data_IF_926280206261
#
_entry.id   IF_926280206261
#
_cell.length_a   1.000
_cell.length_b   1.000
_cell.length_c   1.000
_cell.angle_alpha   90.00
_cell.angle_beta   90.00
_cell.angle_gamma   90.00
#
_symmetry.space_group_name_H-M   'P 1'
#
loop_
_entity.id
_entity.type
_entity.pdbx_description
1 polymer ?
#
# COMPACT_ATOMS: atom_id res chain seq x y z
N UNK A 1 27.80 7.21 1.13
CA UNK A 1 27.71 7.79 2.05
C UNK A 1 26.29 7.09 2.02
N UNK A 2 25.59 5.91 3.01
CA UNK A 2 24.58 5.56 2.77
C UNK A 2 23.46 6.25 3.62
N UNK A 3 22.37 5.94 2.00
CA UNK A 3 21.35 7.07 2.22
C UNK A 3 20.42 7.05 3.81
N UNK A 4 20.26 8.02 4.41
CA UNK A 4 19.51 7.32 5.69
C UNK A 4 18.35 5.78 5.11
N UNK A 5 18.47 4.93 6.10
CA UNK A 5 17.32 3.89 5.66
C UNK A 5 15.89 4.36 6.69
N UNK A 6 14.81 4.59 5.55
CA UNK A 6 13.64 4.48 6.05
C UNK A 6 13.28 4.52 7.34
N UNK A 7 12.32 5.18 8.41
CA UNK A 7 12.14 4.57 9.97
C UNK A 7 11.58 3.52 9.42
N UNK A 8 10.14 3.87 8.75
CA UNK A 8 9.30 2.22 7.96
C UNK A 8 9.82 0.88 7.71
N UNK A 9 11.21 1.37 6.67
CA UNK A 9 12.00 0.05 6.35
C UNK A 9 12.81 -0.62 7.82
N UNK A 10 13.47 0.21 8.21
CA UNK A 10 13.75 -0.16 9.67
C UNK A 10 13.00 -1.21 10.53
N UNK A 11 11.83 -0.69 10.89
CA UNK A 11 10.51 -1.31 11.52
C UNK A 11 10.36 -2.72 10.57
N UNK A 12 10.07 -2.45 9.40
CA UNK A 12 9.68 -3.53 8.80
C UNK A 12 10.92 -4.79 8.90
N UNK A 13 12.58 -4.27 8.79
CA UNK A 13 13.28 -5.18 9.09
C UNK A 13 13.41 -6.01 10.57
N UNK A 14 13.16 -5.10 11.26
CA UNK A 14 12.73 -5.48 12.97
C UNK A 14 11.81 -7.02 13.08
N UNK A 15 10.42 -6.35 11.97
CA UNK A 15 9.35 -7.58 12.18
C UNK A 15 9.57 -9.05 11.11
N UNK A 16 10.29 -8.62 10.28
CA UNK A 16 10.89 -9.96 9.24
C UNK A 16 11.78 -10.86 10.28
N UNK A 17 12.97 -9.92 10.85
CA UNK A 17 13.82 -11.15 11.92
C UNK A 17 12.77 -11.72 13.08
N UNK A 18 11.34 -11.06 13.84
CA UNK A 18 10.74 -11.89 14.76
C UNK A 18 10.12 -13.00 13.43
N UNK A 19 9.31 -12.79 12.77
CA UNK A 19 8.89 -13.58 11.73
C UNK A 19 9.44 -14.86 11.17
N UNK A 20 10.69 -14.73 10.89
CA UNK A 20 12.27 -15.60 10.42
C UNK A 20 12.30 -16.17 11.66
N UNK A 21 12.28 -16.09 12.70
CA UNK A 21 12.90 -17.05 13.64
C UNK A 21 11.89 -17.89 13.93
N UNK A 22 10.39 -18.32 13.33
CA UNK A 22 9.79 -19.25 13.46
C UNK A 22 9.90 -19.84 11.97
N UNK A 23 9.55 -21.35 12.54
CA UNK A 23 10.09 -22.61 11.22
C UNK A 23 9.30 -22.44 10.48
N UNK A 24 9.29 -22.90 8.78
CA UNK A 24 8.63 -22.52 7.66
C UNK A 24 7.62 -21.44 7.53
N UNK A 25 8.66 -20.18 8.40
CA UNK A 25 7.27 -18.65 7.75
C UNK A 25 8.42 -18.47 6.82
N UNK A 26 6.94 -17.86 5.60
CA UNK A 26 7.28 -17.40 4.62
C UNK A 26 6.50 -16.38 4.07
N UNK A 27 7.31 -15.23 3.40
CA UNK A 27 6.79 -13.78 3.49
C UNK A 27 6.44 -13.46 1.69
N UNK A 28 5.19 -13.19 1.86
CA UNK A 28 4.95 -12.73 0.18
C UNK A 28 4.44 -11.47 0.40
N UNK A 29 4.24 -10.58 -0.66
CA UNK A 29 3.02 -9.31 -0.71
C UNK A 29 1.48 -9.52 -0.81
N UNK A 30 1.12 -9.13 0.51
CA UNK A 30 -0.82 -9.15 0.44
C UNK A 30 -1.35 -7.98 -0.07
N UNK A 31 -1.94 -7.27 -1.11
CA UNK A 31 -2.17 -5.85 -1.04
C UNK A 31 -1.17 -4.67 -1.10
N UNK A 32 0.16 -5.24 -1.49
CA UNK A 32 1.00 -4.02 -1.20
C UNK A 32 2.01 -4.54 -0.32
N UNK A 33 1.46 -4.73 0.76
CA UNK A 33 2.08 -5.08 2.32
C UNK A 33 2.69 -6.78 2.38
N UNK A 34 3.69 -6.36 2.95
CA UNK A 34 4.65 -7.88 3.54
C UNK A 34 3.28 -8.71 3.91
N UNK A 35 3.09 -9.57 3.83
CA UNK A 35 2.54 -10.47 4.36
C UNK A 35 2.91 -11.65 4.86
N UNK A 36 2.98 -12.69 6.26
CA UNK A 36 3.94 -13.67 6.68
C UNK A 36 3.10 -14.78 6.79
N UNK A 37 3.19 -16.24 6.34
CA UNK A 37 2.17 -17.04 6.76
C UNK A 37 3.29 -18.18 7.35
N UNK A 38 2.46 -19.50 7.48
CA UNK A 38 3.15 -20.81 7.94
C UNK A 38 2.43 -21.47 6.95
N UNK A 39 3.21 -22.59 6.25
CA UNK A 39 2.54 -23.09 5.03
C UNK A 39 0.89 -22.68 4.78
N UNK A 40 1.11 -22.10 3.78
CA UNK A 40 -0.19 -20.92 3.16
C UNK A 40 -1.42 -20.39 4.63
N UNK A 41 -1.22 -20.51 5.92
CA UNK A 41 -1.63 -19.27 6.82
C UNK A 41 -1.25 -18.70 7.27
N UNK A 42 -1.97 -17.12 7.38
CA UNK A 42 -1.44 -15.91 7.50
C UNK A 42 -1.40 -15.81 9.00
N UNK A 43 -0.43 -15.40 8.78
CA UNK A 43 0.05 -15.07 10.53
C UNK A 43 0.23 -13.94 10.86
N UNK A 44 0.91 -12.94 10.33
CA UNK A 44 0.81 -11.48 9.95
C UNK A 44 1.27 -10.78 9.03
N UNK A 45 0.65 -9.79 8.93
CA UNK A 45 0.47 -7.96 8.09
C UNK A 45 0.81 -7.03 8.46
N UNK A 46 2.19 -6.93 7.74
CA UNK A 46 2.88 -5.40 8.05
C UNK A 46 1.95 -4.59 7.48
N UNK A 47 1.40 -3.19 8.17
CA UNK A 47 0.39 -2.19 7.79
C UNK A 47 1.23 -0.62 7.72
N UNK A 48 2.40 -0.57 6.57
CA UNK A 48 2.58 0.65 6.12
C UNK A 48 1.48 1.99 5.77
N UNK A 49 1.24 2.85 6.30
CA UNK A 49 0.67 3.80 5.88
C UNK A 49 0.15 4.19 4.45
N UNK A 50 -0.61 2.95 4.42
CA UNK A 50 -1.50 3.03 3.07
C UNK A 50 -2.34 3.68 2.67
N UNK A 51 -3.28 4.36 3.65
CA UNK A 51 -4.22 5.26 4.39
C UNK A 51 -3.71 6.82 4.05
N UNK A 52 -2.75 7.00 4.63
CA UNK A 52 -2.26 8.58 4.93
C UNK A 52 -2.51 8.97 6.54
N UNK A 53 -2.62 8.13 7.17
CA UNK A 53 -3.38 8.26 8.48
C UNK A 53 -2.22 7.58 9.54
N UNK A 54 -0.83 7.87 9.08
CA UNK A 54 0.78 8.29 9.78
C UNK A 54 0.79 6.72 10.58
N UNK A 55 0.13 5.55 10.85
CA UNK A 55 0.32 4.84 11.59
C UNK A 55 1.13 3.43 10.46
N UNK A 56 2.24 3.17 11.41
CA UNK A 56 3.18 1.63 11.21
C UNK A 56 2.71 0.69 11.95
N UNK A 57 1.85 -0.25 11.58
CA UNK A 57 1.73 -0.92 12.38
C UNK A 57 1.71 -2.74 12.18
N UNK A 58 2.10 -3.43 12.58
CA UNK A 58 1.47 -5.01 12.39
C UNK A 58 -0.19 -5.43 12.54
N UNK A 59 -0.59 -6.08 11.77
CA UNK A 59 -1.94 -6.78 12.22
C UNK A 59 -1.65 -8.39 12.37
N UNK A 60 -1.95 -9.19 13.47
CA UNK A 60 -1.43 -10.40 13.76
C UNK A 60 -2.47 -11.27 14.02
N UNK A 61 -2.22 -12.86 13.73
CA UNK A 61 -3.62 -13.49 13.97
C UNK A 61 -3.52 -13.47 15.41
N UNK A 62 -4.54 -13.55 16.24
CA UNK A 62 -4.55 -14.08 17.39
C UNK A 62 -6.11 -14.94 18.13
N UNK A 63 -6.67 -15.01 18.60
CA UNK A 63 -8.07 -15.34 19.15
C UNK A 63 -9.05 -13.78 19.39
N UNK A 64 -10.44 -14.33 19.62
CA UNK A 64 -10.78 -13.09 19.66
C UNK A 64 -11.19 -12.96 21.25
N UNK A 65 -10.77 -13.88 22.38
CA UNK A 65 -10.65 -13.61 23.57
C UNK A 65 -9.32 -12.48 23.68
N UNK A 66 -8.32 -13.06 23.24
CA UNK A 66 -7.04 -12.85 23.37
C UNK A 66 -6.87 -10.76 22.84
N UNK A 67 -7.18 -11.18 21.51
CA UNK A 67 -7.55 -9.56 21.15
C UNK A 67 -8.27 -8.83 22.15
N UNK A 68 -9.58 -9.08 22.34
CA UNK A 68 -10.13 -8.09 23.30
C UNK A 68 -9.02 -8.13 24.95
N UNK A 69 -8.30 -8.66 25.31
CA UNK A 69 -7.86 -8.87 26.80
C UNK A 69 -6.73 -7.77 25.99
N UNK A 70 -5.72 -7.83 25.23
CA UNK A 70 -4.97 -7.03 24.73
C UNK A 70 -5.48 -5.66 24.68
N UNK A 71 -6.54 -5.69 23.62
CA UNK A 71 -6.93 -4.09 23.55
C UNK A 71 -7.54 -3.63 24.72
N UNK A 72 -7.74 -4.56 25.99
CA UNK A 72 -8.23 -3.42 26.95
C UNK A 72 -7.40 -3.38 27.94
N UNK A 73 -6.46 -4.52 27.57
CA UNK A 73 -4.89 -3.66 28.83
C UNK A 73 -4.56 -2.88 27.94
N UNK A 74 -3.97 -2.41 26.90
CA UNK A 74 -3.54 -1.45 26.20
C UNK A 74 -4.00 -0.87 24.32
N UNK A 75 -5.06 -0.04 25.46
CA UNK A 75 -5.65 0.22 23.90
C UNK A 75 -4.92 1.18 23.05
N UNK A 76 -3.32 1.80 23.60
CA UNK A 76 -2.50 2.56 23.00
C UNK A 76 -1.57 1.72 22.12
N UNK A 77 -1.06 0.58 22.80
CA UNK A 77 -0.48 -0.38 21.77
C UNK A 77 -1.27 -1.25 21.01
N UNK A 78 -2.74 -2.02 21.13
CA UNK A 78 -3.61 -2.97 20.22
C UNK A 78 -4.53 -2.47 20.11
N UNK A 79 -5.02 -2.69 19.02
CA UNK A 79 -6.02 -1.97 18.31
C UNK A 79 -7.09 -2.94 18.07
N UNK A 80 -8.45 -3.41 17.38
CA UNK A 80 -8.88 -3.99 16.58
C UNK A 80 -8.78 -3.65 15.21
N UNK A 81 -8.09 -4.16 14.21
CA UNK A 81 -7.81 -3.64 12.87
C UNK A 81 -9.35 -4.34 11.89
N UNK A 82 -9.52 -3.53 10.72
CA UNK A 82 -10.51 -3.60 10.10
C UNK A 82 -10.41 -4.62 9.08
N UNK A 83 -11.49 -5.52 8.76
CA UNK A 83 -11.97 -6.53 7.89
C UNK A 83 -11.34 -8.01 8.82
N UNK A 84 -9.69 -8.36 9.41
CA UNK A 84 -9.49 -9.42 10.15
C UNK A 84 -9.84 -9.06 11.45
N UNK A 85 -10.12 -7.85 12.02
CA UNK A 85 -10.55 -8.00 13.67
C UNK A 85 -11.30 -8.90 13.61
N UNK A 86 -12.41 -8.46 13.15
CA UNK A 86 -13.59 -9.57 13.22
C UNK A 86 -13.55 -11.33 13.07
N UNK A 87 -12.12 -11.59 12.86
CA UNK A 87 -11.87 -12.94 12.51
C UNK A 87 -11.01 -12.99 14.41
N UNK A 88 -10.80 -12.14 14.55
CA UNK A 88 -9.88 -12.24 16.17
C UNK A 88 -8.62 -11.90 15.85
N UNK A 89 -8.33 -10.84 14.77
CA UNK A 89 -6.65 -10.54 14.93
C UNK A 89 -6.49 -9.35 15.48
N UNK A 90 -5.19 -9.12 15.98
CA UNK A 90 -5.29 -7.88 16.79
C UNK A 90 -3.91 -6.83 16.17
N UNK A 91 -4.23 -5.66 15.80
CA UNK A 91 -3.48 -4.39 15.49
C UNK A 91 -2.34 -4.55 16.79
N UNK A 92 -0.89 -4.25 16.22
CA UNK A 92 -0.30 -3.34 17.16
C UNK A 92 0.54 -2.66 16.79
N UNK A 93 0.09 -1.23 17.22
CA UNK A 93 1.53 -0.13 16.64
C UNK A 93 3.02 0.30 16.65
N UNK A 94 3.36 0.58 15.99
CA UNK A 94 4.86 0.51 15.71
C UNK A 94 5.92 1.47 15.78
N UNK A 95 5.08 2.95 15.60
CA UNK A 95 5.10 3.83 15.43
C UNK A 95 5.49 4.68 16.70
N UNK A 96 5.21 4.09 17.75
CA UNK A 96 5.59 4.81 18.85
C UNK A 96 7.24 4.33 19.69
N UNK A 97 7.75 5.57 20.49
CA UNK A 97 9.21 5.23 21.14
C UNK A 97 9.02 4.13 22.02
N UNK A 98 9.71 3.45 22.15
CA UNK A 98 9.79 2.30 23.15
C UNK A 98 9.03 1.00 22.45
N UNK A 99 8.59 0.96 21.33
CA UNK A 99 7.41 -0.37 20.85
C UNK A 99 8.33 -1.35 21.46
N UNK A 100 7.68 -2.45 22.17
CA UNK A 100 8.68 -3.51 22.58
C UNK A 100 8.37 -4.75 22.07
N UNK A 101 9.36 -5.30 21.04
CA UNK A 101 9.56 -5.91 19.80
C UNK A 101 9.70 -7.70 20.73
N UNK A 102 9.75 -7.10 22.00
CA UNK A 102 10.07 -9.52 22.80
C UNK A 102 8.40 -9.32 23.18
N UNK A 103 7.62 -8.48 23.60
CA UNK A 103 6.12 -8.55 23.34
C UNK A 103 5.70 -8.91 21.73
N UNK A 104 5.63 -8.34 21.01
CA UNK A 104 5.98 -8.71 19.72
C UNK A 104 5.80 -10.05 19.24
N UNK A 105 7.36 -10.63 19.61
CA UNK A 105 7.80 -11.81 19.23
C UNK A 105 6.66 -12.51 19.99
N UNK A 106 6.54 -12.78 21.40
CA UNK A 106 6.30 -13.16 22.18
C UNK A 106 4.13 -13.65 21.30
N UNK A 107 3.65 -12.88 20.55
CA UNK A 107 2.37 -12.48 20.13
C UNK A 107 2.14 -13.57 18.61
N UNK A 108 3.30 -12.98 18.06
CA UNK A 108 3.94 -13.92 16.98
C UNK A 108 4.07 -15.13 16.99
N UNK A 109 4.91 -15.88 18.04
CA UNK A 109 5.19 -17.19 18.28
C UNK A 109 3.70 -17.70 19.02
N UNK A 110 2.38 -17.41 19.75
CA UNK A 110 1.27 -17.87 19.94
C UNK A 110 0.58 -18.09 18.29
N UNK A 111 0.57 -16.93 17.57
CA UNK A 111 -0.10 -17.29 16.72
C UNK A 111 0.94 -18.42 15.49
N UNK A 112 1.98 -18.25 15.74
CA UNK A 112 2.74 -19.42 15.08
C UNK A 112 2.54 -20.77 15.23
N UNK A 113 2.52 -20.58 16.88
CA UNK A 113 2.19 -22.23 17.61
C UNK A 113 0.72 -22.35 16.89
N UNK A 114 -0.25 -21.87 16.90
CA UNK A 114 -1.67 -22.25 16.92
C UNK A 114 -1.79 -22.25 15.20
N UNK A 115 -0.86 -21.65 14.07
CA UNK A 115 -1.13 -21.84 12.92
C UNK A 115 -0.40 -23.08 11.78
N UNK A 116 1.09 -23.24 12.79
CA UNK A 116 1.74 -24.51 12.19
C UNK A 116 1.55 -25.62 12.39
N UNK A 117 1.92 -26.32 11.38
CA UNK A 117 1.30 -27.77 11.61
C UNK A 117 2.39 -28.59 12.49
N UNK A 118 2.15 -29.29 13.40
CA UNK A 118 3.07 -30.37 14.73
C UNK A 118 4.18 -30.42 14.41
N UNK A 119 4.19 -31.39 13.18
CA UNK A 119 5.93 -31.78 12.45
C UNK A 119 6.89 -30.02 12.71
N UNK A 120 5.97 -29.07 12.37
CA UNK A 120 6.99 -28.00 12.48
C UNK A 120 8.19 -27.54 14.33
N UNK A 121 6.71 -28.23 15.06
CA UNK A 121 6.96 -27.73 16.47
C UNK A 121 8.74 -27.76 17.31
N UNK A 122 9.24 -29.20 16.46
CA UNK A 122 10.80 -29.20 16.42
C UNK A 122 11.84 -29.07 15.30
N UNK A 123 10.76 -28.05 14.52
CA UNK A 123 11.84 -28.17 13.00
C UNK A 123 13.24 -26.84 13.52
N UNK A 124 14.16 -26.79 13.59
CA UNK A 124 14.98 -25.73 13.56
C UNK A 124 14.76 -24.77 12.53
N UNK A 125 14.54 -22.73 12.60
CA UNK A 125 14.26 -21.90 11.90
C UNK A 125 15.14 -22.13 10.87
N UNK A 126 13.99 -22.04 9.63
CA UNK A 126 15.28 -22.39 8.63
C UNK A 126 15.76 -20.55 8.44
N UNK A 127 17.30 -20.40 8.09
CA UNK A 127 18.41 -19.30 7.77
C UNK A 127 16.68 -18.53 6.98
N UNK A 128 16.93 -17.07 7.82
CA UNK A 128 15.75 -16.29 7.15
C UNK A 128 16.48 -16.15 5.39
N UNK A 129 15.60 -16.35 4.32
CA UNK A 129 15.37 -15.76 3.10
C UNK A 129 16.16 -14.51 3.37
N UNK A 130 17.00 -13.80 2.23
CA UNK A 130 17.13 -12.75 2.25
C UNK A 130 15.87 -11.75 1.82
N UNK A 131 15.33 -10.61 1.96
CA UNK A 131 14.48 -10.02 2.12
C UNK A 131 14.10 -10.27 0.49
N UNK A 132 12.66 -10.02 0.23
CA UNK A 132 12.21 -9.63 -0.74
C UNK A 132 12.53 -8.35 -1.84
N UNK A 133 13.23 -8.27 -2.40
CA UNK A 133 13.97 -7.16 -3.59
C UNK A 133 12.41 -6.73 -3.80
N UNK A 134 12.27 -5.57 -3.27
CA UNK A 134 10.43 -4.71 -3.75
C UNK A 134 11.11 -4.38 -4.95
N UNK A 135 10.26 -3.82 -5.86
CA UNK A 135 10.64 -2.78 -7.20
C UNK A 135 10.34 -1.27 -6.53
N UNK A 136 11.37 -0.41 -6.78
CA UNK A 136 11.45 1.02 -6.33
C UNK A 136 11.13 1.27 -7.80
N UNK A 137 10.45 2.99 -7.87
CA UNK A 137 10.44 4.05 -8.71
C UNK A 137 11.82 5.33 -8.69
N UNK A 138 12.28 5.64 -8.84
CA UNK A 138 13.13 6.48 -9.64
C UNK A 138 12.39 7.93 -9.58
N UNK A 139 12.94 8.49 -8.16
CA UNK A 139 12.42 9.84 -7.70
C UNK A 139 12.27 11.09 -8.35
N UNK A 140 13.38 11.08 -9.59
CA UNK A 140 13.67 11.79 -10.41
C UNK A 140 11.90 11.72 -11.64
N UNK A 141 11.49 10.57 -12.06
CA UNK A 141 10.57 10.76 -12.94
C UNK A 141 9.25 11.15 -11.43
N UNK A 142 9.32 10.90 -10.72
CA UNK A 142 7.76 10.86 -9.40
C UNK A 142 8.10 12.51 -9.37
N UNK A 143 9.30 13.40 -8.93
CA UNK A 143 9.26 14.86 -9.19
C UNK A 143 8.89 15.53 -10.08
N UNK A 144 9.36 15.38 -11.55
CA UNK A 144 9.12 15.69 -13.04
C UNK A 144 7.73 15.48 -13.18
N UNK A 145 7.00 14.15 -12.76
CA UNK A 145 5.52 14.04 -12.81
C UNK A 145 4.79 14.36 -12.13
N UNK A 146 4.79 14.65 -10.62
CA UNK A 146 4.64 15.41 -9.73
C UNK A 146 4.58 17.50 -10.12
N UNK A 147 5.14 17.69 -10.86
CA UNK A 147 5.36 19.22 -11.59
C UNK A 147 4.84 19.50 -12.35
N UNK A 148 4.77 18.59 -13.70
CA UNK A 148 4.12 18.73 -14.92
C UNK A 148 2.81 18.64 -14.18
N UNK A 149 1.91 17.79 -13.45
CA UNK A 149 0.49 17.15 -13.13
C UNK A 149 -0.21 18.35 -12.34
N UNK A 150 0.86 19.02 -11.16
CA UNK A 150 0.19 20.17 -10.35
C UNK A 150 0.30 21.50 -11.36
N UNK A 151 1.53 21.73 -12.52
CA UNK A 151 1.91 22.42 -13.39
C UNK A 151 -0.09 22.87 -14.22
N UNK A 152 -0.29 21.59 -14.69
CA UNK A 152 -1.73 21.66 -15.22
C UNK A 152 -3.17 21.61 -14.49
N UNK A 153 -2.91 20.85 -13.11
CA UNK A 153 -4.14 20.72 -12.40
C UNK A 153 -4.38 22.21 -11.82
N UNK A 154 -3.47 23.30 -11.34
CA UNK A 154 -3.11 24.65 -10.87
C UNK A 154 -4.14 25.26 -11.82
N UNK A 155 -4.02 24.80 -13.50
CA UNK A 155 -5.17 25.91 -13.89
C UNK A 155 -6.59 25.61 -14.15
N UNK A 156 -6.60 24.29 -13.89
CA UNK A 156 -8.41 23.95 -13.69
C UNK A 156 -9.48 24.35 -12.69
N UNK A 157 -10.28 25.21 -13.05
CA UNK A 157 -11.32 25.27 -12.09
C UNK A 157 -11.46 24.85 -10.92
N UNK A 158 -11.63 25.04 -9.76
CA UNK A 158 -12.01 24.17 -8.69
C UNK A 158 -11.42 23.34 -8.37
N UNK A 159 -9.99 22.81 -9.06
CA UNK A 159 -9.01 21.82 -9.20
C UNK A 159 -8.22 22.18 -7.19
N UNK A 160 -8.46 21.08 -6.32
CA UNK A 160 -7.17 20.72 -5.23
C UNK A 160 -6.63 19.67 -5.15
N UNK A 161 -5.55 19.72 -4.94
CA UNK A 161 -4.20 18.63 -4.28
C UNK A 161 -4.51 18.14 -2.48
N UNK A 162 -4.01 16.81 -3.08
CA UNK A 162 -4.08 16.40 -1.24
C UNK A 162 -2.70 15.36 -1.91
N UNK A 163 -1.93 15.56 -0.78
CA UNK A 163 -1.07 14.69 -1.27
C UNK A 163 -0.17 13.28 -0.07
N UNK A 164 0.07 12.42 -0.44
CA UNK A 164 0.57 11.09 0.74
C UNK A 164 2.04 11.00 0.48
N UNK A 165 2.31 10.20 1.21
CA UNK A 165 3.27 9.25 0.94
C UNK A 165 3.86 8.64 -0.17
N UNK A 166 2.82 8.25 -1.28
CA UNK A 166 2.63 7.39 -2.33
C UNK A 166 1.67 7.88 -3.50
N UNK A 167 0.96 8.66 -2.94
CA UNK A 167 0.27 9.23 -3.93
C UNK A 167 -0.51 10.77 -3.69
N UNK A 168 -0.38 11.47 -4.94
CA UNK A 168 -1.24 12.65 -5.09
C UNK A 168 -2.41 12.17 -5.58
N UNK A 169 -3.11 13.36 -4.99
CA UNK A 169 -4.97 13.12 -5.55
C UNK A 169 -5.23 14.15 -5.93
N UNK A 170 -5.71 14.21 -7.20
CA UNK A 170 -6.33 16.07 -7.23
C UNK A 170 -8.27 15.59 -7.50
N UNK A 171 -8.66 16.61 -7.09
CA UNK A 171 -10.06 16.54 -6.87
C UNK A 171 -10.83 18.34 -6.90
N UNK A 172 -12.11 17.99 -7.47
CA UNK A 172 -13.49 19.05 -7.60
C UNK A 172 -14.05 18.84 -6.37
N UNK A 173 -13.71 19.52 -5.42
CA UNK A 173 -14.84 19.70 -4.26
C UNK A 173 -14.46 18.04 -3.37
N UNK A 174 -15.40 16.80 -3.69
CA UNK A 174 -15.13 15.56 -3.03
C UNK A 174 -14.74 14.86 -4.18
N UNK A 175 -14.88 15.42 -5.65
CA UNK A 175 -14.85 13.89 -6.45
C UNK A 175 -13.21 14.21 -7.12
N UNK A 176 -13.17 12.98 -6.92
CA UNK A 176 -11.71 12.96 -7.51
C UNK A 176 -11.73 12.55 -9.20
N UNK A 177 -10.67 13.62 -9.50
CA UNK A 177 -10.29 13.58 -11.51
C UNK A 177 -9.17 12.77 -11.68
N UNK A 178 -7.94 13.14 -11.03
CA UNK A 178 -6.88 12.18 -11.17
C UNK A 178 -5.73 11.94 -9.88
N UNK A 179 -5.34 10.79 -10.36
CA UNK A 179 -3.85 10.33 -9.34
C UNK A 179 -2.82 10.33 -9.95
N UNK A 180 -2.14 10.53 -9.17
CA UNK A 180 -0.42 10.81 -9.76
C UNK A 180 -0.20 9.31 -8.40
N UNK A 181 0.57 8.26 -9.06
CA UNK A 181 0.53 6.70 -7.67
C UNK A 181 2.08 6.80 -8.25
N UNK A 182 2.67 6.56 -7.32
CA UNK A 182 4.01 6.51 -6.97
C UNK A 182 4.36 5.17 -6.38
N UNK A 183 5.16 3.89 -7.34
CA UNK A 183 4.94 2.89 -6.69
C UNK A 183 4.01 2.31 -5.90
N UNK A 184 2.44 1.99 -6.02
CA UNK A 184 1.49 1.18 -5.87
C UNK A 184 1.50 0.41 -5.52
N UNK A 185 1.10 -0.56 -4.04
CA UNK A 185 1.48 -1.92 -3.99
C UNK A 185 3.18 -2.40 -4.17
N UNK A 186 3.73 -1.31 -4.40
CA UNK A 186 5.44 -2.01 -4.44
C UNK A 186 5.15 -2.89 -6.23
N UNK A 187 4.64 -1.95 -6.87
CA UNK A 187 4.89 -2.23 -8.54
C UNK A 187 5.60 -1.93 -9.21
N UNK A 188 6.51 -0.81 -8.92
CA UNK A 188 7.82 -0.18 -9.62
C UNK A 188 7.50 0.51 -10.13
N UNK A 189 5.68 1.14 -10.14
CA UNK A 189 5.58 2.15 -11.59
C UNK A 189 5.48 3.36 -10.87
N UNK A 190 5.81 3.97 -11.57
CA UNK A 190 5.14 5.38 -11.54
C UNK A 190 3.99 5.71 -12.40
N UNK A 191 2.58 6.36 -11.97
CA UNK A 191 1.83 6.59 -13.11
C UNK A 191 0.45 7.79 -12.89
N UNK A 192 0.01 7.78 -14.09
CA UNK A 192 -1.31 8.93 -13.77
C UNK A 192 -2.39 8.50 -13.93
N UNK A 193 -3.51 8.32 -13.34
CA UNK A 193 -4.59 7.90 -13.21
C UNK A 193 -5.70 8.47 -13.63
N UNK A 194 -6.65 8.50 -14.50
CA UNK A 194 -7.82 9.46 -14.93
C UNK A 194 -8.61 8.58 -15.69
N UNK A 195 -9.96 9.66 -15.76
CA UNK A 195 -11.43 9.01 -15.82
C UNK A 195 -11.63 9.21 -17.26
N UNK A 196 -12.14 8.02 -18.18
CA UNK A 196 -12.70 7.76 -19.21
C UNK A 196 -13.91 7.00 -19.32
N UNK A 197 -14.64 6.55 -20.42
CA UNK A 197 -16.07 5.57 -20.47
C UNK A 197 -15.00 4.08 -20.49
N UNK A 198 -15.81 3.17 -19.50
CA UNK A 198 -15.56 1.97 -19.39
C UNK A 198 -14.91 1.26 -20.96
N UNK A 199 -15.63 1.48 -21.70
CA UNK A 199 -14.74 0.89 -23.40
C UNK A 199 -13.76 1.10 -23.87
N UNK A 200 -13.76 2.67 -23.53
CA UNK A 200 -12.98 3.16 -24.02
C UNK A 200 -11.74 2.94 -22.95
N UNK A 201 -11.62 2.76 -21.56
CA UNK A 201 -10.60 2.20 -21.17
C UNK A 201 -9.65 0.96 -21.15
N UNK A 202 -10.82 -0.15 -21.38
CA UNK A 202 -10.76 -1.56 -21.96
C UNK A 202 -10.07 -1.45 -23.42
N UNK A 203 -10.03 -0.79 -24.64
CA UNK A 203 -9.71 -0.36 -25.73
C UNK A 203 -8.65 0.17 -25.59
N UNK A 204 -8.16 0.93 -24.36
CA UNK A 204 -6.54 1.66 -24.24
C UNK A 204 -5.67 0.66 -23.79
N UNK A 205 -5.83 -0.11 -22.82
CA UNK A 205 -5.20 -1.22 -22.55
C UNK A 205 -4.90 -2.50 -23.15
N UNK A 206 -6.05 -2.62 -24.12
CA UNK A 206 -5.91 -3.81 -25.02
C UNK A 206 -4.86 -2.96 -25.97
N UNK A 207 -5.21 -1.82 -26.24
CA UNK A 207 -3.79 -1.49 -27.10
C UNK A 207 -2.60 -0.61 -27.53
N UNK A 208 -2.29 -0.97 -25.78
CA UNK A 208 -0.85 0.08 -25.65
C UNK A 208 -0.92 -0.88 -23.84
N UNK A 209 -0.75 -2.19 -23.75
CA UNK A 209 -1.15 -2.60 -22.36
C UNK A 209 0.83 -2.46 -21.30
N UNK A 210 1.86 -2.12 -22.53
CA UNK A 210 2.81 -1.43 -21.66
C UNK A 210 3.06 -0.08 -21.40
N UNK A 211 1.60 0.48 -21.78
CA UNK A 211 1.77 2.00 -21.18
C UNK A 211 -0.11 2.47 -20.69
N UNK A 212 -0.14 1.75 -20.99
CA UNK A 212 -1.98 1.87 -20.10
C UNK A 212 -2.30 0.44 -19.29
N UNK A 213 -2.73 0.40 -18.19
CA UNK A 213 -2.89 -1.05 -17.13
C UNK A 213 -4.46 -0.49 -16.65
N UNK A 214 -5.26 -1.32 -16.13
CA UNK A 214 -6.34 -0.90 -14.80
C UNK A 214 -5.83 -0.76 -13.60
N UNK A 215 -5.81 0.22 -12.77
CA UNK A 215 -5.17 0.14 -11.94
C UNK A 215 -6.05 -0.62 -10.64
N UNK A 216 -5.49 -1.42 -10.29
CA UNK A 216 -5.96 -1.91 -9.14
C UNK A 216 -7.65 -1.22 -7.73
N UNK A 217 -8.51 -1.72 -7.70
CA UNK A 217 -9.65 -1.30 -6.52
C UNK A 217 -10.09 0.13 -7.20
N UNK A 218 -9.90 0.93 -8.19
CA UNK A 218 -10.55 2.11 -8.20
C UNK A 218 -11.05 1.77 -10.38
N UNK A 219 -10.52 0.43 -10.96
CA UNK A 219 -10.48 0.17 -12.37
C UNK A 219 -11.58 -0.27 -12.93
N UNK A 220 -12.32 -1.06 -11.86
CA UNK A 220 -14.19 -1.21 -11.88
C UNK A 220 -14.87 -0.15 -12.38
N UNK A 221 -14.73 1.44 -12.33
CA UNK A 221 -15.98 2.23 -12.22
C UNK A 221 -15.26 3.61 -13.21
N UNK A 222 -14.48 2.81 -14.63
CA UNK A 222 -13.96 3.79 -15.32
C UNK A 222 -12.76 4.96 -15.37
N UNK A 223 -11.93 3.96 -14.65
CA UNK A 223 -10.18 4.55 -14.52
C UNK A 223 -9.62 3.40 -15.19
N UNK A 224 -8.58 4.45 -15.74
CA UNK A 224 -7.47 4.35 -16.84
C UNK A 224 -5.91 4.93 -15.98
N UNK A 225 -5.12 3.83 -15.57
CA UNK A 225 -3.72 4.19 -15.50
C UNK A 225 -2.34 4.66 -16.45
N UNK A 226 -2.12 5.53 -16.84
CA UNK A 226 -0.91 5.46 -18.18
C UNK A 226 0.34 5.86 -17.15
N UNK A 227 1.26 4.86 -17.62
CA UNK A 227 2.66 5.04 -17.24
C UNK A 227 3.39 5.65 -17.35
N UNK A 228 3.99 6.76 -16.72
CA UNK A 228 4.92 7.61 -16.71
C UNK A 228 6.39 7.84 -16.37
N UNK A 229 6.72 6.86 -16.66
CA UNK A 229 8.22 6.15 -15.85
C UNK A 229 8.55 5.50 -17.12
N UNK A 230 8.32 5.49 -18.33
CA UNK A 230 8.76 5.13 -19.69
C UNK A 230 9.43 6.03 -20.23
N UNK A 231 10.59 6.23 -21.11
CA UNK A 231 11.61 6.93 -21.75
C UNK A 231 10.64 8.04 -22.70
N UNK A 232 9.26 7.50 -23.19
CA UNK A 232 8.58 8.73 -24.04
C UNK A 232 7.27 8.62 -24.03
N UNK A 233 7.08 9.47 -22.99
CA UNK A 233 5.77 9.99 -21.99
C UNK A 233 5.16 10.84 -23.06
N UNK A 234 3.56 10.19 -23.50
CA UNK A 234 3.04 11.41 -24.47
C UNK A 234 2.43 12.39 -23.73
N UNK A 235 3.04 13.50 -22.97
CA UNK A 235 2.16 14.00 -22.14
C UNK A 235 1.12 15.09 -22.13
N UNK A 236 1.58 15.35 -23.93
CA UNK A 236 0.18 16.35 -24.58
C UNK A 236 -1.63 15.35 -24.61
N UNK A 237 -1.01 14.00 -24.55
CA UNK A 237 -2.06 13.33 -24.58
C UNK A 237 -2.50 13.24 -23.14
N UNK A 238 -1.71 12.99 -22.11
CA UNK A 238 -2.18 12.64 -20.81
C UNK A 238 -2.51 14.02 -20.20
N UNK A 239 -2.68 14.97 -20.22
CA UNK A 239 -2.56 16.40 -20.07
C UNK A 239 -4.06 16.27 -20.72
N UNK A 240 -4.77 15.92 -21.80
CA UNK A 240 -5.95 16.62 -21.98
C UNK A 240 -6.63 15.20 -22.16
N UNK A 241 -6.46 14.39 -21.60
CA UNK A 241 -7.10 13.31 -20.81
C UNK A 241 -7.23 13.55 -19.52
N UNK A 242 -6.64 14.00 -18.75
CA UNK A 242 -6.68 14.46 -17.05
C UNK A 242 -7.62 15.92 -17.38
N UNK A 243 -7.87 16.59 -18.14
CA UNK A 243 -8.44 17.81 -18.45
C UNK A 243 -10.08 17.39 -18.39
N UNK A 244 -10.18 15.95 -20.07
CA UNK A 244 -11.22 15.64 -20.05
C UNK A 244 -11.94 14.84 -18.99
N UNK A 245 -10.70 14.09 -17.78
CA UNK A 245 -11.43 13.90 -16.55
C UNK A 245 -11.74 14.74 -15.66
N UNK A 246 -11.19 15.73 -15.51
CA UNK A 246 -11.69 16.69 -15.03
C UNK A 246 -12.95 17.73 -15.10
N UNK A 247 -13.34 17.58 -16.79
CA UNK A 247 -14.82 18.16 -17.14
C UNK A 247 -15.74 17.59 -16.65
N UNK A 248 -15.37 16.07 -16.31
CA UNK A 248 -16.52 15.04 -16.40
C UNK A 248 -17.10 15.34 -14.58
N UNK A 249 -16.25 16.05 -13.67
CA UNK A 249 -16.67 15.90 -12.25
C UNK A 249 -17.13 17.05 -12.12
N UNK A 250 -16.21 18.16 -13.08
CA UNK A 250 -16.34 19.82 -12.86
C UNK A 250 -18.14 20.18 -12.29
N UNK A 251 -18.66 21.24 -11.85
CA UNK A 251 -19.83 21.41 -12.05
C UNK A 251 -20.26 22.08 -13.32
N UNK A 252 -21.31 21.76 -14.08
CA UNK A 252 -21.95 22.40 -14.86
C UNK A 252 -21.98 23.90 -14.79
N UNK A 253 -21.57 24.68 -15.50
CA UNK A 253 -21.75 26.37 -15.57
C UNK A 253 -23.02 26.41 -15.96
N UNK A 254 -23.85 26.76 -14.54
CA UNK A 254 -25.13 27.64 -14.47
C UNK A 254 -25.28 28.75 -15.30
N UNK A 255 -25.71 28.64 -16.78
CA UNK A 255 -25.70 30.05 -17.62
C UNK A 255 -26.29 31.28 -17.22
#
# INVERSE_FOLDING_TARGET
MSKPTDPTEALLARVRAICHSFAGTEEKLSHGAPFFHVRGRGMLSFASDHHGDGRVAVWCWSTADEQRRLVRADPDVYFVPPYVGVKGWVGVRLERPGTDFEALSMLVEEAWRALAPKRLANAAPAAPPPPPVYATTDPEVVRDALARMSALCDVLPGASAESSTSQTTWRVGRKTFAYLLDNQHRDGIVSVCFRVAPDEAAALVERSPRRYYRPPYVGAKGWVAMRVDSAKVPWKELSRRVTESHASVAPRRVG
#
